data_IF_543351567709
#
_entry.id   IF_543351567709
#
_cell.length_a   1.000
_cell.length_b   1.000
_cell.length_c   1.000
_cell.angle_alpha   90.00
_cell.angle_beta   90.00
_cell.angle_gamma   90.00
#
_symmetry.space_group_name_H-M   'P 1'
#
loop_
_entity.id
_entity.type
_entity.pdbx_description
1 polymer ?
#
# COMPACT_ATOMS: atom_id res chain seq x y z
N UNK A 1 0.41 60.14 -32.17
CA UNK A 1 -1.21 59.92 -33.44
C UNK A 1 -1.35 58.60 -32.96
N UNK A 2 -3.06 58.01 -32.88
CA UNK A 2 -3.39 56.91 -32.46
C UNK A 2 -2.93 55.98 -30.84
N UNK A 3 -3.18 56.48 -30.03
CA UNK A 3 -4.68 56.16 -29.76
C UNK A 3 -5.67 54.82 -29.70
N UNK A 4 -5.01 53.84 -28.48
CA UNK A 4 -6.72 53.39 -28.23
C UNK A 4 -7.13 53.45 -26.35
N UNK A 5 -7.94 53.61 -25.90
CA UNK A 5 -8.52 54.06 -24.55
C UNK A 5 -9.40 52.99 -24.42
N UNK A 6 -9.48 52.53 -23.56
CA UNK A 6 -10.31 51.52 -22.54
C UNK A 6 -11.24 52.18 -21.49
N UNK A 7 -12.45 52.19 -21.90
CA UNK A 7 -13.64 52.77 -20.76
C UNK A 7 -14.03 52.07 -19.80
N UNK A 8 -14.55 52.83 -18.74
CA UNK A 8 -14.96 52.17 -17.27
C UNK A 8 -16.39 52.67 -17.32
N UNK A 9 -16.90 51.84 -16.44
CA UNK A 9 -18.59 52.22 -16.16
C UNK A 9 -19.41 50.80 -16.47
N UNK A 10 -19.98 50.28 -15.61
CA UNK A 10 -20.78 50.37 -14.63
C UNK A 10 -22.17 50.20 -14.84
N UNK A 11 -22.79 48.95 -14.25
CA UNK A 11 -24.29 49.30 -14.17
C UNK A 11 -25.08 48.43 -13.10
N UNK A 12 -25.68 48.33 -12.54
CA UNK A 12 -26.54 48.61 -10.83
C UNK A 12 -27.54 47.59 -10.79
N UNK A 13 -28.33 47.53 -9.59
CA UNK A 13 -29.72 47.22 -9.43
C UNK A 13 -29.85 45.56 -9.51
N UNK A 14 -30.79 44.40 -8.81
CA UNK A 14 -30.88 44.89 -7.36
C UNK A 14 -31.57 43.59 -6.94
N UNK A 15 -31.49 43.60 -5.13
CA UNK A 15 -32.31 42.67 -4.48
C UNK A 15 -33.91 42.53 -4.60
N UNK A 16 -34.36 41.23 -4.40
CA UNK A 16 -35.02 41.44 -2.67
C UNK A 16 -34.55 40.76 -1.92
N UNK A 17 -35.26 41.07 -0.88
CA UNK A 17 -35.06 40.19 0.57
C UNK A 17 -36.67 40.17 0.49
N UNK A 18 -36.96 38.84 1.23
CA UNK A 18 -38.19 38.32 2.18
C UNK A 18 -37.58 36.97 2.45
N UNK A 19 -37.63 36.59 3.61
CA UNK A 19 -38.16 36.96 5.02
C UNK A 19 -39.20 35.66 5.31
N UNK A 20 -38.93 34.28 6.25
CA UNK A 20 -39.75 34.60 7.60
C UNK A 20 -38.93 33.31 8.14
N UNK A 21 -38.93 33.37 9.43
CA UNK A 21 -38.55 32.44 10.32
C UNK A 21 -39.53 31.69 11.04
N UNK A 22 -39.09 30.38 11.10
CA UNK A 22 -40.17 29.54 11.85
C UNK A 22 -39.27 28.40 12.76
N UNK A 23 -39.10 28.92 13.53
CA UNK A 23 -38.66 27.59 15.03
C UNK A 23 -40.19 26.87 15.67
N UNK A 24 -39.40 26.20 16.41
CA UNK A 24 -40.71 25.35 17.16
C UNK A 24 -41.10 24.44 16.43
N UNK A 25 -41.12 22.85 16.02
CA UNK A 25 -41.67 22.70 17.78
C UNK A 25 -41.53 21.05 18.10
N UNK A 26 -41.33 20.56 19.32
CA UNK A 26 -41.00 18.85 19.31
C UNK A 26 -42.03 18.16 18.70
N UNK A 27 -41.94 16.93 19.16
CA UNK A 27 -43.13 15.90 18.78
C UNK A 27 -41.93 14.57 18.66
N UNK A 28 -42.44 14.11 20.07
CA UNK A 28 -41.66 12.42 20.40
C UNK A 28 -43.45 12.54 20.48
N UNK A 29 -43.31 10.86 19.32
CA UNK A 29 -44.19 9.77 19.68
C UNK A 29 -43.71 8.70 19.80
N UNK A 30 -43.78 8.09 20.55
CA UNK A 30 -43.89 6.77 21.55
C UNK A 30 -43.82 5.60 20.51
N UNK A 31 -43.12 5.00 19.98
CA UNK A 31 -43.43 3.83 19.33
C UNK A 31 -42.93 2.53 20.32
N UNK A 32 -44.14 1.93 20.44
CA UNK A 32 -43.29 0.40 21.30
C UNK A 32 -43.19 -0.63 20.89
N UNK A 33 -42.42 -1.29 21.38
CA UNK A 33 -41.28 -2.46 21.22
C UNK A 33 -41.94 -3.74 20.43
N UNK A 34 -41.79 -4.03 19.33
CA UNK A 34 -42.67 -5.13 18.73
C UNK A 34 -41.69 -6.77 19.00
N UNK A 35 -42.38 -7.46 20.25
CA UNK A 35 -41.85 -7.74 21.18
C UNK A 35 -41.80 -9.97 19.59
N UNK A 36 -40.58 -10.71 19.39
CA UNK A 36 -40.67 -11.11 18.74
C UNK A 36 -41.42 -12.63 19.72
N UNK A 37 -42.15 -13.59 18.60
CA UNK A 37 -42.59 -14.51 19.15
C UNK A 37 -41.14 -15.72 19.47
N UNK A 38 -41.22 -16.30 21.04
CA UNK A 38 -40.78 -17.24 21.27
C UNK A 38 -41.95 -18.58 20.99
N UNK A 39 -41.22 -19.60 20.46
CA UNK A 39 -41.71 -21.30 20.66
C UNK A 39 -41.80 -22.04 19.11
N UNK A 40 -40.71 -22.82 19.74
CA UNK A 40 -40.85 -24.43 18.99
C UNK A 40 -40.10 -24.68 17.45
N UNK A 41 -39.56 -25.33 17.44
CA UNK A 41 -39.00 -26.44 17.70
C UNK A 41 -37.22 -27.12 17.38
N UNK A 42 -36.90 -28.07 18.28
CA UNK A 42 -36.29 -28.86 17.57
C UNK A 42 -36.00 -29.23 16.23
N UNK A 43 -34.42 -28.86 15.49
CA UNK A 43 -34.18 -29.84 14.33
C UNK A 43 -32.42 -30.49 14.97
N UNK A 44 -32.23 -31.84 13.93
CA UNK A 44 -30.86 -32.16 14.68
C UNK A 44 -29.73 -31.30 14.63
N UNK A 45 -28.94 -31.27 15.56
CA UNK A 45 -27.67 -30.99 15.15
C UNK A 45 -26.88 -31.68 14.23
N UNK A 46 -26.29 -30.87 12.80
CA UNK A 46 -25.19 -31.90 12.45
C UNK A 46 -23.77 -32.00 12.86
N UNK A 47 -22.88 -32.71 13.45
CA UNK A 47 -21.76 -32.74 13.85
C UNK A 47 -20.95 -32.17 12.99
N UNK A 48 -20.16 -31.27 14.15
CA UNK A 48 -19.11 -30.21 14.08
C UNK A 48 -18.01 -31.27 13.00
N UNK A 49 -18.26 -30.92 11.71
CA UNK A 49 -17.13 -30.90 10.83
C UNK A 49 -15.78 -29.66 11.18
N UNK A 50 -14.95 -30.18 11.86
CA UNK A 50 -14.14 -29.04 12.11
C UNK A 50 -13.94 -28.26 11.33
N UNK A 51 -13.36 -26.80 11.84
CA UNK A 51 -13.00 -25.72 10.59
C UNK A 51 -11.78 -26.47 10.50
N UNK A 52 -11.86 -26.81 9.41
CA UNK A 52 -10.09 -27.13 8.74
C UNK A 52 -9.18 -25.91 8.57
N UNK A 53 -8.56 -25.57 8.94
CA UNK A 53 -7.40 -24.47 8.71
C UNK A 53 -7.01 -24.40 7.66
N UNK A 54 -6.77 -22.85 6.92
CA UNK A 54 -6.28 -22.79 5.75
C UNK A 54 -5.03 -24.25 5.68
N UNK A 55 -5.11 -24.47 4.66
CA UNK A 55 -4.33 -25.87 4.07
C UNK A 55 -2.89 -25.07 4.86
N UNK A 56 -2.35 -26.03 5.47
CA UNK A 56 -0.67 -26.08 5.90
C UNK A 56 -0.49 -26.67 4.63
N UNK A 57 -0.23 -25.89 3.21
CA UNK A 57 0.75 -26.17 2.03
C UNK A 57 1.98 -25.47 2.38
N UNK A 58 2.70 -26.65 3.26
CA UNK A 58 3.88 -26.03 3.48
C UNK A 58 4.75 -25.75 1.79
N UNK A 59 4.65 -24.57 1.55
CA UNK A 59 5.37 -23.92 0.16
C UNK A 59 7.17 -24.52 -0.08
N UNK A 60 7.00 -24.74 -1.25
CA UNK A 60 8.37 -25.28 -1.11
C UNK A 60 9.26 -23.90 -1.03
N UNK A 61 10.33 -23.41 -0.23
CA UNK A 61 10.85 -22.27 -0.24
C UNK A 61 10.20 -21.02 -0.34
N UNK A 62 9.48 -20.80 0.87
CA UNK A 62 8.34 -19.27 0.53
C UNK A 62 8.84 -18.44 -0.22
N UNK A 63 7.92 -18.00 -1.50
CA UNK A 63 7.84 -17.16 -2.09
C UNK A 63 8.16 -15.93 -1.08
N UNK A 64 9.23 -14.73 -1.80
CA UNK A 64 9.18 -13.49 -0.98
C UNK A 64 9.22 -12.33 -2.02
N UNK A 65 8.23 -11.38 -1.75
CA UNK A 65 8.11 -10.12 -2.65
C UNK A 65 9.56 -9.65 -2.97
N UNK A 66 10.14 -9.51 -3.99
CA UNK A 66 11.04 -8.62 -4.76
C UNK A 66 11.10 -6.99 -3.88
N UNK A 67 10.24 -6.39 -3.55
CA UNK A 67 10.28 -5.14 -3.07
C UNK A 67 10.14 -4.92 -1.85
N UNK A 68 9.28 -5.57 -0.86
CA UNK A 68 9.06 -5.51 0.54
C UNK A 68 9.62 -6.78 1.39
N UNK A 69 10.30 -7.75 0.69
CA UNK A 69 10.53 -8.93 1.36
C UNK A 69 9.44 -9.95 1.95
N UNK A 70 8.37 -9.57 2.00
CA UNK A 70 6.87 -10.13 2.67
C UNK A 70 6.66 -11.57 1.68
N UNK A 71 6.28 -12.29 2.65
CA UNK A 71 6.34 -13.82 1.89
C UNK A 71 4.11 -13.64 1.27
N UNK A 72 3.86 -14.87 0.96
CA UNK A 72 2.36 -14.89 -0.10
C UNK A 72 1.23 -14.28 1.04
N UNK A 73 1.33 -14.73 2.52
CA UNK A 73 0.03 -14.57 2.85
C UNK A 73 0.09 -13.26 3.70
N UNK A 74 0.98 -12.58 3.49
CA UNK A 74 1.34 -11.40 4.34
C UNK A 74 0.05 -10.48 4.76
N UNK A 75 0.03 -9.82 6.08
CA UNK A 75 -0.96 -9.38 6.53
C UNK A 75 -1.54 -7.76 6.07
N UNK A 76 -0.58 -7.39 5.34
CA UNK A 76 -0.76 -5.75 5.17
C UNK A 76 -1.60 -5.47 4.14
N UNK A 77 -2.31 -6.25 3.62
CA UNK A 77 -3.41 -5.77 2.42
C UNK A 77 -2.75 -5.65 0.85
N UNK A 78 -1.14 -6.28 1.09
CA UNK A 78 -0.72 -5.83 0.17
C UNK A 78 -0.77 -6.82 -1.25
N UNK A 79 -1.83 -7.63 -1.29
CA UNK A 79 -2.55 -8.80 -2.16
C UNK A 79 -1.78 -10.19 -2.28
N UNK A 80 -2.08 -10.83 -3.25
CA UNK A 80 -1.08 -11.77 -3.55
C UNK A 80 0.06 -11.46 -4.57
N UNK A 81 0.69 -12.77 -4.37
CA UNK A 81 2.12 -12.01 -5.30
C UNK A 81 1.67 -12.57 -6.32
N UNK A 82 2.34 -12.17 -7.20
CA UNK A 82 2.09 -11.85 -8.81
C UNK A 82 3.82 -12.48 -9.52
N UNK A 83 3.92 -13.44 -10.27
CA UNK A 83 5.04 -13.71 -11.04
C UNK A 83 5.09 -12.88 -12.37
N UNK A 84 5.94 -12.00 -12.13
CA UNK A 84 6.51 -11.26 -13.57
C UNK A 84 7.61 -12.24 -14.02
N UNK A 85 7.45 -12.15 -15.94
CA UNK A 85 8.25 -12.54 -16.54
C UNK A 85 9.68 -11.94 -16.46
N UNK A 86 10.48 -12.55 -17.02
CA UNK A 86 12.10 -11.94 -17.15
C UNK A 86 11.64 -10.28 -18.47
N UNK A 87 12.28 -9.49 -18.30
CA UNK A 87 12.70 -8.78 -19.47
C UNK A 87 13.89 -9.42 -20.19
N UNK A 88 13.09 -8.98 -21.44
CA UNK A 88 14.25 -9.34 -23.13
C UNK A 88 15.88 -8.76 -22.05
N UNK A 89 16.99 -9.80 -22.98
CA UNK A 89 18.32 -9.40 -22.24
C UNK A 89 18.30 -9.64 -20.55
N UNK A 90 17.85 -10.47 -20.10
CA UNK A 90 17.98 -10.55 -18.48
C UNK A 90 19.51 -10.24 -18.06
N UNK A 91 20.13 -11.85 -18.86
CA UNK A 91 20.90 -12.34 -18.48
C UNK A 91 22.38 -10.73 -18.70
N UNK A 92 22.45 -10.13 -19.38
CA UNK A 92 23.52 -9.39 -19.67
C UNK A 92 23.01 -7.70 -18.61
N UNK A 93 22.31 -7.95 -18.22
CA UNK A 93 21.81 -6.93 -17.42
C UNK A 93 22.26 -7.33 -16.05
N UNK A 94 22.75 -8.83 -15.16
CA UNK A 94 23.05 -9.25 -14.30
C UNK A 94 24.73 -9.09 -14.08
N UNK A 95 25.13 -8.96 -15.55
CA UNK A 95 27.27 -8.55 -15.79
C UNK A 95 27.54 -7.35 -15.60
N UNK A 96 26.45 -6.78 -14.97
CA UNK A 96 26.74 -5.25 -14.50
C UNK A 96 27.02 -5.28 -12.93
N UNK A 97 26.50 -6.19 -12.28
CA UNK A 97 26.26 -6.32 -10.70
C UNK A 97 27.22 -7.85 -10.38
N UNK A 98 28.18 -8.26 -10.82
CA UNK A 98 29.15 -8.79 -10.78
C UNK A 98 29.69 -8.56 -9.45
N UNK A 99 29.84 -9.49 -7.68
CA UNK A 99 30.17 -8.71 -6.41
C UNK A 99 32.09 -8.57 -7.02
N UNK A 100 32.52 -7.71 -6.64
CA UNK A 100 34.32 -7.38 -7.20
C UNK A 100 34.84 -8.62 -6.16
N UNK A 101 35.64 -9.52 -7.45
CA UNK A 101 36.18 -10.66 -6.56
C UNK A 101 37.27 -10.97 -5.12
N UNK A 102 36.64 -10.53 -4.26
CA UNK A 102 37.65 -10.41 -2.81
C UNK A 102 37.84 -11.96 -2.35
N UNK A 103 38.50 -12.41 -2.03
CA UNK A 103 38.93 -13.73 -1.54
C UNK A 103 37.51 -14.09 -0.75
N UNK A 104 37.34 -15.38 -1.08
CA UNK A 104 36.32 -16.08 -1.32
C UNK A 104 35.85 -16.49 0.37
N UNK A 105 34.92 -15.77 1.05
CA UNK A 105 34.89 -16.75 2.77
C UNK A 105 34.30 -18.31 2.04
N UNK A 106 35.00 -19.14 2.88
CA UNK A 106 34.25 -20.57 2.33
C UNK A 106 33.03 -20.44 2.75
N UNK A 107 32.40 -21.26 2.48
CA UNK A 107 31.19 -21.70 2.65
C UNK A 107 30.82 -22.25 4.31
N UNK A 108 29.83 -21.89 5.13
CA UNK A 108 29.93 -22.17 6.48
C UNK A 108 29.42 -23.78 6.32
N UNK A 109 30.03 -24.51 7.29
CA UNK A 109 30.48 -26.06 7.67
C UNK A 109 29.19 -26.34 8.09
N UNK A 110 28.45 -27.41 7.44
CA UNK A 110 27.78 -28.77 7.91
C UNK A 110 27.17 -28.55 9.72
N UNK A 111 27.47 -27.70 10.13
CA UNK A 111 27.31 -27.46 11.92
C UNK A 111 26.50 -26.40 12.00
N UNK A 112 26.08 -25.41 11.17
CA UNK A 112 25.57 -24.06 11.83
C UNK A 112 23.92 -24.69 11.26
N UNK A 113 23.41 -25.24 12.25
CA UNK A 113 22.01 -25.38 12.36
C UNK A 113 21.20 -23.85 12.55
N UNK A 114 21.11 -23.38 11.39
CA UNK A 114 19.78 -22.46 11.54
C UNK A 114 19.07 -22.88 12.64
N UNK A 115 18.55 -22.16 13.24
CA UNK A 115 16.86 -22.24 13.79
C UNK A 115 16.13 -22.61 13.11
N UNK A 116 15.36 -23.34 13.22
CA UNK A 116 14.13 -24.01 12.20
C UNK A 116 13.07 -22.71 12.08
N UNK A 117 12.72 -22.35 11.41
CA UNK A 117 11.59 -20.97 10.97
C UNK A 117 10.70 -21.09 11.34
N UNK A 118 10.65 -20.77 13.37
CA UNK A 118 9.81 -20.54 14.28
C UNK A 118 8.47 -19.67 13.38
N UNK A 119 8.05 -20.24 12.90
CA UNK A 119 6.44 -19.71 12.17
C UNK A 119 6.97 -18.13 12.24
N UNK A 120 8.20 -17.82 11.53
CA UNK A 120 8.33 -16.20 11.21
C UNK A 120 7.42 -14.70 11.31
N UNK A 121 6.95 -14.50 12.34
CA UNK A 121 5.72 -13.73 12.66
C UNK A 121 5.68 -12.62 11.09
N UNK A 122 4.70 -12.01 10.78
CA UNK A 122 4.30 -11.08 9.74
C UNK A 122 4.77 -9.57 10.56
N UNK A 123 5.31 -9.28 11.75
CA UNK A 123 5.99 -7.87 12.21
C UNK A 123 6.42 -7.30 10.86
N UNK A 124 5.75 -5.86 11.02
CA UNK A 124 6.59 -4.64 10.10
C UNK A 124 7.85 -5.05 10.07
N UNK A 125 8.75 -5.41 11.88
CA UNK A 125 9.93 -5.87 11.66
C UNK A 125 10.84 -6.83 10.55
N UNK A 126 9.89 -7.23 9.62
CA UNK A 126 10.62 -8.56 8.59
C UNK A 126 10.36 -7.67 6.89
N UNK A 127 9.57 -6.14 7.11
CA UNK A 127 9.47 -5.94 5.72
C UNK A 127 11.09 -5.06 4.97
N UNK A 128 11.38 -5.40 4.45
CA UNK A 128 12.21 -4.98 3.50
C UNK A 128 13.73 -5.56 3.51
N UNK A 129 14.81 -5.32 2.94
CA UNK A 129 15.63 -5.76 2.53
C UNK A 129 17.18 -4.97 3.77
N UNK A 130 17.80 -6.31 4.32
CA UNK A 130 19.44 -5.72 4.63
C UNK A 130 20.11 -5.25 3.58
N UNK A 131 20.73 -4.54 4.16
CA UNK A 131 22.40 -3.77 3.01
C UNK A 131 22.71 -5.08 2.18
N UNK A 132 23.64 -4.65 0.88
CA UNK A 132 24.16 -5.53 0.20
C UNK A 132 23.15 -6.82 -0.79
N UNK A 133 21.33 -6.54 -0.46
CA UNK A 133 21.12 -7.55 -1.44
C UNK A 133 21.52 -7.60 -2.86
N UNK A 134 21.60 -8.29 -3.68
CA UNK A 134 21.89 -8.54 -5.53
C UNK A 134 20.48 -8.46 -6.34
N UNK A 135 20.33 -8.10 -7.17
CA UNK A 135 19.78 -8.94 -8.43
C UNK A 135 19.30 -9.80 -8.63
N UNK A 136 20.73 -10.98 -8.43
CA UNK A 136 20.78 -12.53 -8.47
C UNK A 136 20.19 -12.96 -7.07
N UNK A 137 19.80 -12.46 -6.18
CA UNK A 137 18.80 -13.14 -5.11
C UNK A 137 17.49 -12.69 -5.42
N UNK A 138 16.86 -12.07 -5.87
CA UNK A 138 15.63 -11.53 -5.69
C UNK A 138 14.78 -11.76 -7.35
N UNK A 139 16.14 -12.74 -7.94
CA UNK A 139 14.81 -13.11 -9.15
C UNK A 139 15.23 -14.75 -9.50
N UNK A 140 14.50 -15.39 -9.66
CA UNK A 140 14.55 -16.66 -10.67
C UNK A 140 15.66 -16.87 -11.68
N UNK A 141 16.61 -18.14 -11.37
CA UNK A 141 17.16 -18.48 -12.42
C UNK A 141 17.23 -17.37 -13.81
N UNK A 142 15.95 -18.06 -13.85
CA UNK A 142 15.06 -18.12 -15.57
C UNK A 142 14.67 -16.42 -15.20
N UNK A 143 15.35 -15.18 -15.04
CA UNK A 143 14.79 -13.81 -14.65
C UNK A 143 13.42 -13.49 -14.19
N UNK A 144 12.59 -14.60 -13.42
CA UNK A 144 11.39 -14.03 -13.13
C UNK A 144 11.52 -13.44 -11.69
N UNK A 145 10.38 -12.11 -11.38
CA UNK A 145 10.65 -12.34 -10.06
C UNK A 145 9.12 -12.20 -9.55
N UNK A 146 9.10 -12.25 -7.92
CA UNK A 146 7.46 -12.46 -6.93
C UNK A 146 7.42 -11.07 -6.90
N UNK A 147 6.57 -10.07 -7.01
CA UNK A 147 6.24 -8.73 -6.36
C UNK A 147 4.57 -9.04 -5.89
N UNK A 148 4.31 -8.89 -5.03
CA UNK A 148 2.89 -8.51 -4.81
C UNK A 148 2.32 -7.40 -5.47
N UNK A 149 0.94 -7.35 -5.92
CA UNK A 149 0.09 -6.75 -6.88
C UNK A 149 0.25 -5.53 -6.53
N UNK A 150 -0.18 -5.07 -5.33
CA UNK A 150 0.20 -3.43 -4.58
C UNK A 150 1.57 -2.95 -4.51
N UNK A 151 2.44 -3.47 -4.37
CA UNK A 151 3.76 -3.60 -4.63
C UNK A 151 4.12 -3.17 -5.84
N UNK A 152 3.43 -3.87 -6.82
CA UNK A 152 3.66 -3.72 -8.10
C UNK A 152 3.39 -2.57 -8.52
N UNK A 153 1.96 -2.05 -8.09
CA UNK A 153 1.38 -1.28 -8.73
C UNK A 153 1.75 0.13 -8.15
N UNK A 154 1.60 0.23 -6.77
CA UNK A 154 2.32 1.66 -6.47
C UNK A 154 4.19 2.23 -6.69
N UNK A 155 4.75 0.99 -7.01
CA UNK A 155 6.39 1.18 -7.91
C UNK A 155 6.35 1.36 -9.42
N UNK A 156 5.05 1.22 -9.52
CA UNK A 156 4.97 1.13 -11.56
C UNK A 156 3.95 1.53 -12.34
N UNK A 157 2.80 1.96 -11.53
CA UNK A 157 1.68 2.78 -12.02
C UNK A 157 0.65 1.10 -12.05
N UNK A 158 -0.95 1.51 -12.23
CA UNK A 158 -1.84 0.60 -11.75
C UNK A 158 -2.06 -0.48 -12.62
N UNK A 159 -1.31 -0.60 -13.75
CA UNK A 159 -1.29 -1.32 -14.20
C UNK A 159 0.53 -1.66 -14.86
N UNK A 160 0.97 -2.73 -13.82
CA UNK A 160 2.06 -2.62 -13.98
C UNK A 160 3.11 -3.51 -15.18
N UNK A 161 3.96 -2.74 -15.87
CA UNK A 161 4.55 -3.49 -17.29
C UNK A 161 5.90 -4.52 -16.54
N UNK A 162 6.10 -5.24 -16.85
CA UNK A 162 7.37 -6.07 -16.72
C UNK A 162 8.72 -5.51 -16.37
N UNK A 163 9.08 -4.30 -17.43
CA UNK A 163 10.05 -3.74 -17.61
C UNK A 163 10.13 -2.56 -16.25
N UNK A 164 9.02 -2.23 -15.85
CA UNK A 164 8.46 -0.88 -15.26
C UNK A 164 8.87 -1.54 -13.20
N UNK A 165 8.40 -3.04 -13.41
CA UNK A 165 8.57 -4.11 -12.50
C UNK A 165 10.05 -4.06 -12.15
N UNK A 166 10.96 -4.32 -13.10
CA UNK A 166 11.84 -5.12 -13.10
C UNK A 166 13.08 -3.99 -12.90
N UNK A 167 13.01 -2.74 -13.44
CA UNK A 167 13.34 -1.19 -12.67
C UNK A 167 13.15 -0.89 -11.50
N UNK A 168 11.90 -1.26 -11.24
CA UNK A 168 11.31 -0.76 -9.43
C UNK A 168 12.54 -1.52 -8.58
N UNK A 169 12.65 -3.08 -9.09
CA UNK A 169 13.45 -3.81 -8.21
C UNK A 169 15.17 -3.33 -8.49
N UNK A 170 15.42 -3.24 -9.42
CA UNK A 170 17.25 -2.88 -9.60
C UNK A 170 17.09 -1.53 -8.83
N UNK A 171 15.99 -0.27 -9.17
CA UNK A 171 16.43 1.02 -8.30
C UNK A 171 16.32 0.35 -6.66
N UNK A 172 15.13 0.07 -6.12
CA UNK A 172 14.49 -0.46 -4.27
C UNK A 172 15.58 -0.75 -4.23
N UNK A 173 16.65 -2.18 -4.24
CA UNK A 173 17.43 -2.63 -3.91
C UNK A 173 18.93 -1.38 -3.16
N UNK A 174 18.71 -0.41 -3.32
CA UNK A 174 19.60 0.62 -3.36
C UNK A 174 19.12 1.88 -2.12
N UNK A 175 17.48 1.59 -2.43
CA UNK A 175 16.66 3.16 -2.35
C UNK A 175 15.83 2.04 -0.23
N UNK A 176 16.61 2.92 0.93
CA UNK A 176 16.15 2.91 2.27
C UNK A 176 14.59 3.32 2.45
N UNK A 177 13.79 2.87 3.11
CA UNK A 177 12.25 3.02 3.72
C UNK A 177 12.55 3.94 4.52
N UNK A 178 11.82 4.97 4.74
CA UNK A 178 11.69 6.22 5.85
C UNK A 178 11.14 5.77 6.77
N UNK A 179 10.63 4.94 6.95
CA UNK A 179 10.01 4.24 8.41
C UNK A 179 10.22 3.13 8.92
N UNK A 180 11.72 2.19 8.15
CA UNK A 180 11.47 0.97 8.67
C UNK A 180 13.26 1.16 8.56
N UNK A 181 13.67 1.76 7.44
CA UNK A 181 15.43 2.25 7.44
C UNK A 181 15.85 1.30 6.21
N UNK A 182 14.84 -0.21 5.71
CA UNK A 182 16.09 -0.75 5.14
C UNK A 182 15.57 -0.62 3.89
N UNK A 183 16.25 -1.66 2.94
CA UNK A 183 16.44 -1.63 1.27
C UNK A 183 14.97 -1.86 0.80
N UNK A 184 14.63 -1.47 -1.06
CA UNK A 184 13.07 -2.34 -1.28
C UNK A 184 12.43 -1.21 -1.29
N UNK A 185 12.57 0.04 -0.79
CA UNK A 185 11.82 0.79 -0.66
C UNK A 185 11.60 1.96 -2.24
N UNK A 186 10.44 1.42 -3.18
CA UNK A 186 9.70 2.36 -4.43
C UNK A 186 8.89 3.30 -4.46
N UNK A 187 8.19 3.59 -3.20
CA UNK A 187 7.23 4.50 -3.21
C UNK A 187 7.43 5.57 -2.92
N UNK A 188 7.01 6.90 -3.95
CA UNK A 188 7.56 8.00 -3.57
C UNK A 188 6.55 8.89 -2.91
N UNK A 189 6.63 9.76 -2.07
CA UNK A 189 5.89 10.73 -1.65
C UNK A 189 6.17 11.87 -2.49
N UNK A 190 4.72 11.85 -3.03
CA UNK A 190 4.46 12.88 -4.66
C UNK A 190 3.60 14.21 -4.10
N UNK A 191 4.52 15.10 -2.80
CA UNK A 191 4.35 16.31 -2.66
C UNK A 191 4.87 17.30 -3.64
N UNK A 192 3.50 18.04 -3.90
CA UNK A 192 4.11 19.16 -4.83
C UNK A 192 5.37 19.57 -5.01
N UNK A 193 5.93 20.17 -3.52
CA UNK A 193 7.36 20.82 -3.30
C UNK A 193 8.23 19.84 -3.97
N UNK A 194 7.68 18.56 -3.74
CA UNK A 194 9.33 17.55 -4.36
C UNK A 194 9.46 16.98 -2.73
N UNK A 195 9.34 15.70 -2.46
CA UNK A 195 9.97 14.91 -1.68
C UNK A 195 10.59 13.76 -1.58
N UNK A 196 11.85 13.30 -1.07
CA UNK A 196 12.67 12.73 -1.23
C UNK A 196 12.15 11.34 -0.89
N UNK A 197 11.56 11.00 0.46
CA UNK A 197 10.98 10.15 1.39
C UNK A 197 10.52 9.35 0.25
N UNK A 198 10.97 8.04 0.62
CA UNK A 198 10.35 6.28 -0.23
C UNK A 198 9.89 5.87 1.06
N UNK A 199 9.46 4.67 0.64
CA UNK A 199 8.30 3.79 1.52
C UNK A 199 8.31 2.25 0.78
N UNK A 200 8.33 1.30 1.59
CA UNK A 200 7.45 -0.09 1.13
C UNK A 200 5.58 0.05 1.08
N UNK A 201 5.12 -0.61 0.45
CA UNK A 201 3.55 -0.24 0.56
C UNK A 201 3.08 -0.84 1.86
N UNK A 202 3.44 -1.60 2.92
CA UNK A 202 2.93 -2.17 4.29
C UNK A 202 3.97 -1.14 5.33
N UNK A 203 5.04 -0.38 5.10
CA UNK A 203 5.16 0.85 5.55
C UNK A 203 4.25 1.84 5.41
N UNK A 204 4.33 2.62 4.62
CA UNK A 204 3.79 3.59 3.98
C UNK A 204 1.86 3.14 5.09
N UNK A 205 1.31 2.51 4.72
CA UNK A 205 0.07 2.18 5.78
C UNK A 205 0.50 2.27 7.50
N UNK A 206 1.80 1.65 7.57
CA UNK A 206 1.65 1.27 8.93
C UNK A 206 2.26 2.68 9.56
N UNK A 207 2.61 3.70 8.92
CA UNK A 207 3.17 5.44 9.00
C UNK A 207 2.67 6.56 9.23
N UNK A 208 0.99 6.32 8.90
CA UNK A 208 0.52 7.39 9.14
C UNK A 208 0.76 8.13 7.60
N UNK A 209 1.07 7.49 6.16
CA UNK A 209 1.01 8.38 5.09
C UNK A 209 -0.36 7.89 4.83
N UNK A 210 -0.69 9.38 3.53
CA UNK A 210 -2.12 8.93 2.81
C UNK A 210 -1.48 8.43 1.79
N UNK A 211 -2.67 7.71 1.65
CA UNK A 211 -2.87 6.68 0.05
C UNK A 211 -3.52 6.49 -0.75
N UNK A 212 -3.51 7.43 -1.67
CA UNK A 212 -4.96 7.18 -2.83
C UNK A 212 -4.97 6.01 -3.29
N UNK A 213 -5.47 4.87 -3.28
CA UNK A 213 -5.57 4.35 -4.00
C UNK A 213 -5.97 4.28 -5.28
N UNK A 214 -7.46 4.80 -5.62
CA UNK A 214 -7.26 5.56 -6.82
C UNK A 214 -6.59 5.92 -7.98
N UNK A 215 -5.86 6.90 -7.05
CA UNK A 215 -4.40 7.24 -8.48
C UNK A 215 -3.02 6.54 -7.93
N UNK A 216 -2.63 5.79 -7.31
CA UNK A 216 -1.77 5.33 -6.48
C UNK A 216 -0.92 6.07 -6.46
N UNK A 217 -1.50 7.31 -5.81
CA UNK A 217 -0.33 8.12 -4.60
C UNK A 217 -0.01 8.00 -3.34
N UNK A 218 0.83 8.35 -3.07
CA UNK A 218 1.16 8.95 -1.21
C UNK A 218 1.55 9.71 -1.00
N UNK A 219 1.48 10.41 -0.30
CA UNK A 219 1.96 11.60 0.65
C UNK A 219 2.43 11.40 2.38
N UNK A 220 3.73 11.47 2.30
CA UNK A 220 4.20 11.09 3.90
C UNK A 220 3.53 11.61 4.73
N UNK A 221 3.75 11.92 6.25
CA UNK A 221 3.16 12.32 7.44
C UNK A 221 3.73 14.02 7.64
N UNK A 222 4.31 14.06 6.96
CA UNK A 222 4.61 15.55 6.58
C UNK A 222 3.74 16.61 5.76
N UNK A 223 3.62 15.63 4.87
CA UNK A 223 2.87 16.16 3.48
C UNK A 223 1.47 15.57 3.17
N UNK A 224 1.04 15.18 4.62
CA UNK A 224 -0.42 15.11 4.28
C UNK A 224 -1.68 16.03 4.20
N UNK A 225 -1.44 16.76 4.54
CA UNK A 225 -2.21 18.07 4.30
C UNK A 225 -2.28 18.42 3.19
N UNK A 226 -1.69 18.53 1.97
CA UNK A 226 -1.91 18.24 0.55
C UNK A 226 -3.15 17.68 0.21
N UNK A 227 -3.57 16.47 0.88
CA UNK A 227 -4.43 15.20 0.60
C UNK A 227 -5.95 16.07 0.94
N UNK A 228 -5.98 16.80 1.81
CA UNK A 228 -7.04 17.84 2.15
C UNK A 228 -8.26 18.17 0.67
N UNK A 229 -7.82 18.41 -0.32
CA UNK A 229 -8.60 18.89 -1.92
C UNK A 229 -8.43 17.52 -2.53
N UNK A 230 -8.08 16.35 -1.70
CA UNK A 230 -8.26 14.83 -2.94
C UNK A 230 -10.02 14.33 -2.50
N UNK A 231 -10.27 13.79 -3.46
CA UNK A 231 -11.47 13.00 -2.76
C UNK A 231 -11.91 12.35 -2.36
N UNK A 232 -10.03 11.46 -2.49
CA UNK A 232 -9.87 10.00 -1.55
C UNK A 232 -10.00 10.31 -0.19
N UNK A 233 -9.43 11.88 0.60
CA UNK A 233 -9.37 11.78 1.68
C UNK A 233 -10.56 12.41 2.56
N UNK A 234 -11.83 12.21 1.85
CA UNK A 234 -12.76 12.21 2.70
C UNK A 234 -13.70 11.05 3.01
N UNK A 235 -14.28 10.71 4.41
CA UNK A 235 -14.82 9.73 4.76
C UNK A 235 -15.66 9.59 4.30
N UNK A 236 -16.11 8.30 3.97
CA UNK A 236 -17.57 8.01 3.17
C UNK A 236 -18.77 7.96 4.47
N UNK A 237 -18.69 7.88 5.47
CA UNK A 237 -19.97 8.10 6.28
C UNK A 237 -20.33 10.23 6.36
N UNK A 238 -19.22 10.49 6.49
CA UNK A 238 -19.47 12.06 7.05
C UNK A 238 -19.34 13.07 5.86
N UNK A 239 -18.40 12.82 5.46
CA UNK A 239 -18.19 13.61 3.74
C UNK A 239 -17.00 14.56 4.53
N UNK A 240 -16.35 14.45 6.00
CA UNK A 240 -15.20 15.52 6.17
C UNK A 240 -14.06 14.56 5.90
N UNK A 241 -13.06 15.66 6.38
CA UNK A 241 -11.66 15.26 5.97
C UNK A 241 -11.12 14.22 6.60
N UNK A 242 -12.00 13.64 8.22
CA UNK A 242 -11.30 13.08 9.40
C UNK A 242 -10.16 13.45 9.59
N UNK A 243 -9.67 12.60 10.30
CA UNK A 243 -7.91 12.84 10.71
C UNK A 243 -7.33 11.91 9.38
N UNK A 244 -6.45 12.48 8.93
CA UNK A 244 -5.92 11.68 7.50
C UNK A 244 -4.68 10.59 7.94
N UNK A 245 -4.32 10.57 9.43
CA UNK A 245 -3.14 10.04 9.69
C UNK A 245 -3.67 8.89 10.22
N UNK A 246 -4.79 8.57 10.32
CA UNK A 246 -5.58 7.26 11.22
C UNK A 246 -6.61 6.91 10.05
N UNK A 247 -6.74 6.98 8.56
CA UNK A 247 -7.34 6.44 7.88
C UNK A 247 -6.07 5.21 7.23
N UNK A 248 -6.64 4.40 8.04
CA UNK A 248 -6.38 2.51 7.83
C UNK A 248 -7.16 2.35 6.46
N UNK A 249 -6.85 2.61 5.32
CA UNK A 249 -7.65 2.21 4.08
C UNK A 249 -9.45 2.29 4.55
N UNK A 250 -9.64 2.94 3.30
CA UNK A 250 -11.28 3.26 3.31
C UNK A 250 -11.91 1.92 2.25
#
# INVERSE_FOLDING_TARGET
>A
MDEQKVPTEEKDAAAPADGVMASEEMGSAEGDPLKPPEGASAGPEPESTGMEGPPEAGSPLGRRCALCNCGDWSLHGQRELQRFEPVPDWPERLVGHEPPDGPGQPPPGPNQLLPEPELAGDGLAQIGFSEGVTPAQLFEPTGHCWVHHWCAAWAAGAAPEVASVARAVFSGISQKCECCGRAGATIPCRAAAGCSRLYHFPCAAASGCFQSMKTVRLLCPEHVAEAVDMEDARCSVCNGPGDLRDLVFC
#
